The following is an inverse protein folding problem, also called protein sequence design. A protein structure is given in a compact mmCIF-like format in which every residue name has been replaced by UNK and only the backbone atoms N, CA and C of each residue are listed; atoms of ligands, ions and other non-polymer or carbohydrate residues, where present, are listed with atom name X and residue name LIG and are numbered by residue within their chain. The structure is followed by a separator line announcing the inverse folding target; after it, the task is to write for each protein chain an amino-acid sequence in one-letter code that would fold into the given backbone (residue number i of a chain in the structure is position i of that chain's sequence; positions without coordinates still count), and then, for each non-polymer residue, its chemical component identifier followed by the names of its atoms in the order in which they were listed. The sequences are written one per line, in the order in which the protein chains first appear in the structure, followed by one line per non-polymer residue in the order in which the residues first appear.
data_IF_535709011272
#
_entry.id   IF_535709011272
#
_cell.length_a   1.000
_cell.length_b   1.000
_cell.length_c   1.000
_cell.angle_alpha   90.00
_cell.angle_beta   90.00
_cell.angle_gamma   90.00
#
_symmetry.space_group_name_H-M   'P 1'
#
loop_
_entity.id
_entity.type
_entity.pdbx_description
1 polymer ?
#
# COMPACT_ATOMS: atom_id res chain seq x y z
N UNK A 1 13.15 27.59 9.23
CA UNK A 1 13.04 26.19 8.89
C UNK A 1 12.25 26.22 8.05
N UNK A 2 12.39 24.94 7.29
CA UNK A 2 11.01 25.13 5.98
C UNK A 2 10.34 23.56 6.51
N UNK A 3 8.79 24.18 6.74
CA UNK A 3 8.23 22.86 6.67
C UNK A 3 8.33 21.79 5.61
N UNK A 4 8.27 20.63 5.18
CA UNK A 4 8.40 19.76 4.59
C UNK A 4 7.47 18.39 4.70
N UNK A 5 6.45 17.93 3.57
CA UNK A 5 5.55 17.11 3.71
C UNK A 5 5.84 16.10 2.45
N UNK A 6 5.95 14.99 2.91
CA UNK A 6 6.79 13.83 1.56
C UNK A 6 5.58 12.69 1.78
N UNK A 7 4.50 12.75 0.78
CA UNK A 7 4.18 11.41 0.46
C UNK A 7 4.37 10.60 -0.68
N UNK A 8 5.10 9.72 -0.04
CA UNK A 8 5.65 8.65 -1.12
C UNK A 8 4.98 7.45 -1.34
N UNK A 9 5.73 6.58 -1.94
CA UNK A 9 5.33 4.79 -2.55
C UNK A 9 5.24 3.90 -1.43
N UNK A 10 4.94 2.60 -1.93
CA UNK A 10 5.03 1.60 -1.03
C UNK A 10 5.19 -0.07 -1.60
N UNK A 11 5.85 -0.76 -0.92
CA UNK A 11 5.79 -2.11 -1.06
C UNK A 11 4.67 -2.96 -0.07
N UNK A 12 3.57 -2.44 -0.78
CA UNK A 12 2.57 -2.88 -0.10
C UNK A 12 2.32 -4.24 -0.21
N UNK A 13 1.76 -5.26 1.07
CA UNK A 13 1.41 -6.66 1.08
C UNK A 13 -0.29 -6.57 1.48
N UNK A 14 -0.81 -7.60 0.77
CA UNK A 14 -2.28 -8.27 1.21
C UNK A 14 -2.25 -9.40 1.12
N UNK A 15 -2.26 -9.76 2.66
CA UNK A 15 -2.19 -11.10 2.80
C UNK A 15 -3.85 -11.97 2.90
N UNK A 16 -3.78 -13.12 2.54
CA UNK A 16 -5.11 -13.61 2.23
C UNK A 16 -4.90 -15.22 3.14
N UNK A 17 -5.93 -15.37 4.16
CA UNK A 17 -6.64 -16.77 4.58
C UNK A 17 -7.58 -17.20 3.81
N UNK A 18 -7.93 -18.47 4.02
CA UNK A 18 -8.64 -19.64 3.72
C UNK A 18 -10.43 -18.84 3.97
N UNK A 19 -10.77 -18.20 3.12
CA UNK A 19 -12.41 -18.06 2.79
C UNK A 19 -13.05 -19.02 1.99
N UNK A 20 -14.71 -18.55 2.68
CA UNK A 20 -15.75 -19.31 2.05
C UNK A 20 -16.04 -18.99 0.34
N UNK A 21 -15.68 -17.40 0.47
CA UNK A 21 -16.17 -16.86 -0.96
C UNK A 21 -14.64 -16.25 -1.69
N UNK A 22 -14.28 -17.77 -2.32
CA UNK A 22 -13.19 -17.36 -3.22
C UNK A 22 -13.21 -16.19 -4.14
N UNK A 23 -14.51 -16.19 -4.94
CA UNK A 23 -14.70 -14.60 -5.41
C UNK A 23 -14.33 -13.45 -5.00
N UNK A 24 -15.19 -13.13 -4.22
CA UNK A 24 -14.94 -11.91 -3.51
C UNK A 24 -13.70 -11.69 -2.96
N UNK A 25 -12.79 -12.85 -2.79
CA UNK A 25 -11.29 -12.59 -2.32
C UNK A 25 -10.54 -12.18 -3.45
N UNK A 26 -10.74 -12.61 -4.96
CA UNK A 26 -10.06 -12.54 -6.14
C UNK A 26 -10.53 -11.39 -7.05
N UNK A 27 -11.56 -10.86 -6.40
CA UNK A 27 -12.19 -9.44 -7.15
C UNK A 27 -11.39 -8.55 -6.30
N UNK A 28 -11.49 -8.72 -4.50
CA UNK A 28 -10.68 -7.69 -3.75
C UNK A 28 -9.02 -7.37 -4.65
N UNK A 29 -8.73 -8.46 -4.54
CA UNK A 29 -7.25 -9.26 -5.04
C UNK A 29 -7.19 -7.97 -6.22
N UNK A 30 -7.72 -8.38 -6.93
CA UNK A 30 -7.64 -7.66 -8.49
C UNK A 30 -8.06 -6.12 -8.37
N UNK A 31 -9.00 -5.51 -7.59
CA UNK A 31 -9.18 -4.45 -7.29
C UNK A 31 -7.59 -3.69 -6.61
N UNK A 32 -7.44 -4.39 -5.52
CA UNK A 32 -5.75 -3.90 -4.56
C UNK A 32 -4.43 -3.99 -5.53
N UNK A 33 -4.23 -4.77 -6.54
CA UNK A 33 -3.26 -4.85 -7.91
C UNK A 33 -3.11 -4.33 -8.86
N UNK A 34 -4.72 -4.31 -9.62
CA UNK A 34 -4.61 -3.81 -11.00
C UNK A 34 -5.40 -2.35 -11.51
N UNK A 35 -5.93 -2.29 -10.69
CA UNK A 35 -6.99 -0.59 -10.74
C UNK A 35 -6.13 0.13 -10.62
N UNK A 36 -6.61 0.86 -12.19
CA UNK A 36 -5.14 2.16 -12.17
C UNK A 36 -4.07 1.75 -13.13
N UNK A 37 -4.24 0.48 -13.39
CA UNK A 37 -3.35 -0.23 -14.21
C UNK A 37 -2.02 -0.67 -12.85
N UNK A 38 -2.39 -0.40 -11.61
CA UNK A 38 -1.27 -0.97 -10.30
C UNK A 38 -0.73 0.17 -10.14
N UNK A 39 -0.86 1.20 -10.98
CA UNK A 39 -0.59 2.86 -10.40
C UNK A 39 -1.13 3.66 -9.56
N UNK A 40 -1.77 3.26 -8.09
CA UNK A 40 -2.31 3.81 -6.77
C UNK A 40 -1.01 3.67 -6.00
N UNK A 41 -0.38 3.90 -5.20
CA UNK A 41 0.47 4.06 -4.19
C UNK A 41 0.05 3.00 -3.51
N UNK A 42 -0.78 2.93 -3.28
CA UNK A 42 -1.63 1.51 -2.25
C UNK A 42 -2.12 0.26 -2.99
N UNK A 43 -1.67 0.07 -4.24
CA UNK A 43 -1.69 -0.89 -4.79
C UNK A 43 -1.01 -2.15 -4.05
N UNK A 44 -1.30 -3.07 -3.83
CA UNK A 44 -0.47 -4.59 -3.62
C UNK A 44 0.38 -4.76 -4.59
N UNK A 45 1.72 -4.65 -3.99
CA UNK A 45 2.68 -5.39 -4.77
C UNK A 45 3.00 -6.72 -4.56
N UNK A 46 3.15 -7.18 -3.10
CA UNK A 46 2.95 -8.74 -2.88
C UNK A 46 1.75 -9.14 -2.18
N UNK A 47 1.47 -10.12 -2.53
CA UNK A 47 0.25 -11.21 -2.05
C UNK A 47 0.69 -12.32 -1.70
N UNK A 48 0.46 -12.22 -0.16
CA UNK A 48 1.14 -13.35 0.76
C UNK A 48 -0.14 -14.54 0.49
N UNK A 49 -0.08 -15.40 0.35
CA UNK A 49 -1.26 -16.51 0.13
C UNK A 49 -0.45 -17.93 0.94
N UNK A 50 -1.36 -18.19 1.90
CA UNK A 50 -1.56 -19.39 2.73
C UNK A 50 -0.86 -20.57 1.95
N UNK A 51 -0.20 -21.33 2.24
CA UNK A 51 0.52 -23.05 1.77
C UNK A 51 -1.36 -23.88 1.88
N UNK A 52 -1.06 -24.45 0.93
CA UNK A 52 -2.37 -25.60 0.83
C UNK A 52 -3.35 -25.37 0.07
N UNK A 53 -4.31 -26.71 -0.48
CA UNK A 53 -5.34 -26.33 -1.52
C UNK A 53 -6.08 -25.18 -1.46
N UNK A 54 -6.33 -24.93 -0.26
CA UNK A 54 -7.37 -23.63 -0.29
C UNK A 54 -6.89 -22.29 -1.14
N UNK A 55 -5.44 -22.23 -0.46
CA UNK A 55 -4.67 -21.42 -1.35
C UNK A 55 -4.02 -21.52 -2.84
N UNK A 56 -3.77 -22.49 -3.21
CA UNK A 56 -3.93 -23.36 -4.70
C UNK A 56 -5.23 -22.73 -5.82
N UNK A 57 -6.41 -23.08 -4.61
CA UNK A 57 -7.40 -23.26 -5.71
C UNK A 57 -8.10 -21.24 -5.57
N UNK A 58 -7.48 -20.76 -4.70
CA UNK A 58 -7.57 -18.90 -4.91
C UNK A 58 -6.46 -18.33 -5.87
N UNK A 59 -5.41 -19.10 -5.60
CA UNK A 59 -3.99 -18.72 -6.93
C UNK A 59 -5.22 -18.89 -8.27
N UNK A 60 -5.72 -20.06 -8.52
CA UNK A 60 -6.18 -20.55 -9.72
C UNK A 60 -7.30 -19.80 -10.30
N UNK A 61 -7.98 -19.69 -9.26
CA UNK A 61 -9.27 -18.42 -9.32
C UNK A 61 -8.51 -17.30 -10.02
N UNK A 62 -7.58 -16.51 -9.30
CA UNK A 62 -7.29 -15.60 -9.38
C UNK A 62 -6.71 -15.48 -11.05
N UNK A 63 -5.43 -16.69 -11.24
CA UNK A 63 -5.14 -16.39 -12.95
C UNK A 63 -6.31 -16.56 -13.57
N UNK A 64 -7.56 -17.16 -13.36
CA UNK A 64 -8.09 -17.33 -14.32
C UNK A 64 -9.22 -15.77 -14.63
N UNK A 65 -9.47 -15.40 -13.96
CA UNK A 65 -10.11 -13.93 -13.64
C UNK A 65 -9.62 -13.37 -14.30
N UNK A 66 -8.51 -12.70 -13.83
CA UNK A 66 -7.33 -11.92 -14.36
C UNK A 66 -6.79 -11.96 -15.90
N UNK A 67 -7.13 -13.18 -16.57
CA UNK A 67 -6.43 -13.58 -18.32
C UNK A 67 -8.02 -12.52 -18.67
N UNK A 68 -8.73 -12.71 -18.00
CA UNK A 68 -10.36 -12.05 -18.82
C UNK A 68 -10.47 -10.59 -18.48
N UNK A 69 -9.19 -9.70 -17.97
CA UNK A 69 -9.37 -8.35 -18.12
C UNK A 69 -9.10 -7.97 -19.03
N UNK A 70 -9.96 -7.27 -19.45
CA UNK A 70 -10.20 -5.95 -20.79
C UNK A 70 -8.72 -5.02 -20.27
N UNK A 71 -8.03 -4.91 -21.46
CA UNK A 71 -6.99 -3.80 -21.30
C UNK A 71 -7.31 -3.13 -21.92
N UNK A 72 -7.14 -1.83 -22.43
CA UNK A 72 -7.49 -0.75 -23.82
C UNK A 72 -7.22 0.88 -23.30
N UNK A 73 -7.34 1.60 -24.53
CA UNK A 73 -7.56 2.80 -24.35
C UNK A 73 -8.19 3.60 -24.01
N UNK A 74 -7.95 4.45 -23.38
CA UNK A 74 -9.04 5.43 -22.00
C UNK A 74 -10.97 5.91 -22.43
N UNK A 75 -11.08 5.52 -24.46
CA UNK A 75 -11.88 5.59 -24.87
C UNK A 75 -12.53 4.57 -25.00
N UNK A 76 -11.72 3.38 -24.74
CA UNK A 76 -12.21 2.39 -26.27
C UNK A 76 -13.53 2.04 -25.32
N UNK A 77 -14.65 1.31 -25.99
CA UNK A 77 -15.62 0.96 -26.17
C UNK A 77 -15.79 -0.61 -26.46
N UNK A 78 -16.21 -1.67 -26.03
CA UNK A 78 -16.74 -1.60 -24.29
C UNK A 78 -15.61 -0.85 -23.57
N UNK A 79 -16.03 -0.41 -22.33
CA UNK A 79 -14.71 0.43 -21.76
C UNK A 79 -14.17 -0.30 -20.99
N UNK A 80 -12.39 -0.50 -21.04
CA UNK A 80 -11.59 -1.47 -20.57
C UNK A 80 -11.81 -1.44 -18.73
N UNK A 81 -11.26 -2.33 -17.51
CA UNK A 81 -10.81 -2.62 -16.42
C UNK A 81 -9.99 -1.37 -16.19
N UNK A 82 -8.73 -1.35 -17.25
CA UNK A 82 -7.76 -0.27 -16.94
C UNK A 82 -6.76 -0.03 -18.25
N UNK A 83 -6.28 0.86 -17.85
CA UNK A 83 -5.40 1.93 -19.43
C UNK A 83 -4.13 1.23 -19.38
N UNK A 84 -3.85 2.18 -20.58
CA UNK A 84 -1.81 2.18 -20.13
C UNK A 84 -1.22 2.56 -19.05
N UNK A 85 0.03 2.26 -18.74
CA UNK A 85 1.02 2.93 -17.97
C UNK A 85 0.90 4.40 -18.50
N UNK A 86 1.62 5.09 -17.67
CA UNK A 86 2.07 6.91 -18.00
C UNK A 86 3.06 7.18 -18.73
N UNK A 87 3.84 6.13 -19.51
CA UNK A 87 4.92 6.37 -20.68
C UNK A 87 5.26 4.91 -21.06
N UNK A 88 5.73 5.33 -22.37
CA UNK A 88 6.65 4.10 -22.86
C UNK A 88 7.72 3.59 -21.83
N UNK A 89 8.60 4.76 -21.26
CA UNK A 89 9.49 4.27 -20.71
C UNK A 89 9.09 3.96 -18.92
N UNK A 90 8.09 4.00 -18.87
CA UNK A 90 7.41 2.75 -17.85
C UNK A 90 6.79 1.80 -17.98
N UNK A 91 6.37 1.49 -19.41
CA UNK A 91 5.87 0.36 -19.77
C UNK A 91 7.52 -0.64 -19.84
N UNK A 92 8.40 -0.25 -20.43
CA UNK A 92 9.76 -0.69 -20.78
C UNK A 92 9.90 -1.10 -19.09
N UNK A 93 10.09 0.01 -18.17
CA UNK A 93 11.01 -0.48 -16.61
C UNK A 93 9.89 -1.47 -15.99
N UNK A 94 8.74 -1.85 -16.38
CA UNK A 94 8.13 -2.71 -16.25
C UNK A 94 8.16 -4.17 -16.43
N UNK A 95 8.37 -4.36 -17.82
CA UNK A 95 8.81 -5.65 -18.36
C UNK A 95 10.37 -5.82 -18.21
N UNK A 96 11.34 -5.01 -17.99
CA UNK A 96 12.60 -5.37 -17.23
C UNK A 96 12.39 -5.86 -15.87
N UNK A 97 11.82 -5.18 -15.08
CA UNK A 97 11.64 -5.57 -13.42
C UNK A 97 11.32 -7.37 -13.21
N UNK A 98 10.09 -7.80 -14.07
CA UNK A 98 9.65 -8.75 -14.36
C UNK A 98 10.83 -9.62 -14.86
N UNK A 99 11.45 -8.91 -15.74
CA UNK A 99 12.82 -10.23 -16.60
C UNK A 99 14.04 -10.25 -15.23
N UNK A 100 14.05 -8.98 -14.53
CA UNK A 100 14.87 -9.25 -13.49
C UNK A 100 14.33 -10.23 -12.34
N UNK A 101 13.07 -10.39 -12.10
CA UNK A 101 12.69 -11.29 -11.16
C UNK A 101 12.52 -12.58 -11.64
N UNK A 102 12.54 -12.61 -12.72
CA UNK A 102 12.55 -14.06 -12.92
C UNK A 102 13.89 -14.46 -13.40
N UNK A 103 14.92 -13.80 -13.80
CA UNK A 103 16.06 -14.01 -13.68
C UNK A 103 16.77 -14.42 -11.99
N UNK A 104 15.79 -13.99 -10.94
CA UNK A 104 16.31 -14.33 -9.80
C UNK A 104 15.68 -15.69 -9.77
N UNK A 105 15.14 -16.39 -9.99
CA UNK A 105 14.25 -17.82 -10.25
C UNK A 105 13.03 -17.67 -10.17
N UNK A 106 12.43 -16.63 -10.19
CA UNK A 106 10.97 -16.32 -10.00
C UNK A 106 9.85 -17.11 -11.06
N UNK A 107 8.79 -17.95 -10.53
CA UNK A 107 7.97 -18.68 -11.40
C UNK A 107 7.07 -17.68 -12.05
N UNK A 108 6.86 -17.46 -13.06
CA UNK A 108 5.57 -16.79 -14.05
C UNK A 108 4.50 -17.50 -14.32
N UNK A 109 3.63 -16.55 -13.38
CA UNK A 109 2.44 -17.75 -13.32
C UNK A 109 1.25 -17.16 -14.48
N UNK A 110 2.00 -15.78 -14.76
CA UNK A 110 1.26 -15.08 -15.94
C UNK A 110 1.68 -13.77 -16.32
N UNK A 111 2.64 -13.52 -17.15
CA UNK A 111 3.51 -13.13 -18.10
C UNK A 111 3.20 -11.49 -18.07
N UNK A 112 3.28 -10.71 -17.79
CA UNK A 112 3.28 -9.24 -18.07
C UNK A 112 3.65 -8.55 -19.88
N UNK A 113 3.32 -8.71 -20.24
CA UNK A 113 3.29 -8.25 -21.67
C UNK A 113 2.68 -6.92 -22.35
N UNK A 114 3.24 -6.49 -23.18
CA UNK A 114 2.89 -5.44 -23.84
C UNK A 114 2.36 -6.20 -25.06
N UNK A 115 1.08 -5.80 -25.55
CA UNK A 115 0.42 -6.60 -26.64
C UNK A 115 0.64 -5.81 -28.09
N UNK A 116 0.76 -4.33 -28.22
CA UNK A 116 0.72 -3.49 -28.97
C UNK A 116 2.31 -2.33 -27.96
N UNK A 117 3.83 -2.65 -28.85
CA UNK A 117 4.41 -1.99 -28.90
C UNK A 117 4.61 -0.54 -29.03
N UNK A 118 3.39 -0.32 -29.60
CA UNK A 118 3.02 1.54 -29.55
C UNK A 118 2.70 2.13 -28.74
N UNK A 119 1.71 1.05 -27.97
CA UNK A 119 1.12 2.29 -27.47
C UNK A 119 1.60 1.81 -25.56
N UNK A 120 0.98 2.16 -24.27
CA UNK A 120 1.61 2.01 -22.77
C UNK A 120 0.65 0.74 -22.71
N UNK A 121 -0.14 -0.24 -22.82
CA UNK A 121 -0.85 -0.83 -22.40
C UNK A 121 -0.33 -1.77 -22.02
N UNK A 122 -0.04 -2.16 -20.74
CA UNK A 122 0.37 -3.69 -20.60
C UNK A 122 -0.64 -4.74 -19.96
N UNK A 123 -0.69 -5.90 -20.11
CA UNK A 123 -1.30 -7.23 -19.58
C UNK A 123 -0.67 -6.98 -17.96
N UNK A 124 -2.01 -7.09 -17.13
CA UNK A 124 -1.63 -7.84 -15.77
C UNK A 124 0.09 -8.97 -15.82
N UNK A 125 0.86 -8.79 -15.42
CA UNK A 125 1.80 -10.30 -14.62
C UNK A 125 1.28 -10.64 -13.08
N UNK A 126 1.86 -12.11 -12.77
CA UNK A 126 1.35 -11.93 -11.51
C UNK A 126 3.23 -13.55 -11.79
N UNK A 127 3.76 -13.11 -10.41
CA UNK A 127 5.20 -14.52 -10.71
C UNK A 127 5.04 -14.61 -9.03
N UNK A 128 5.43 -16.02 -8.49
CA UNK A 128 5.39 -16.43 -7.73
C UNK A 128 6.93 -16.30 -7.18
N UNK A 129 7.28 -15.56 -6.19
CA UNK A 129 8.65 -15.16 -5.73
C UNK A 129 8.71 -16.37 -4.54
N UNK A 130 8.10 -17.28 -4.01
CA UNK A 130 8.24 -18.15 -2.87
C UNK A 130 9.39 -18.82 -2.83
N UNK A 131 10.09 -18.54 -1.70
CA UNK A 131 11.82 -18.83 -1.76
C UNK A 131 12.57 -18.41 -2.59
N UNK A 132 12.13 -17.28 -2.99
CA UNK A 132 13.22 -16.42 -3.70
C UNK A 132 14.17 -15.64 -3.32
N UNK A 133 15.56 -15.88 -2.71
CA UNK A 133 16.12 -14.37 -1.93
C UNK A 133 16.78 -13.58 -3.09
N UNK A 134 16.80 -12.39 -2.43
CA UNK A 134 17.39 -11.17 -3.13
C UNK A 134 17.23 -10.54 -3.66
N UNK A 135 15.45 -10.58 -3.52
CA UNK A 135 14.02 -9.94 -4.43
C UNK A 135 14.34 -8.48 -3.78
N UNK A 136 14.33 -7.26 -4.62
CA UNK A 136 14.82 -6.12 -4.31
C UNK A 136 13.22 -5.95 -3.24
N UNK A 137 13.69 -5.18 -2.43
CA UNK A 137 12.69 -4.03 -1.75
C UNK A 137 12.43 -2.56 -2.55
N UNK A 138 11.41 -3.13 -3.48
CA UNK A 138 11.14 -1.97 -4.55
C UNK A 138 10.36 -1.42 -5.02
N UNK A 139 9.77 -0.58 -5.29
CA UNK A 139 8.50 0.26 -5.59
C UNK A 139 8.30 -0.44 -7.01
N UNK A 140 7.61 -1.02 -8.14
CA UNK A 140 6.89 -1.46 -8.70
C UNK A 140 5.47 -0.85 -9.49
N UNK A 141 5.71 0.22 -10.30
CA UNK A 141 4.15 1.48 -10.30
C UNK A 141 4.30 0.83 -11.83
N UNK A 142 3.28 -0.41 -12.00
CA UNK A 142 2.93 -0.93 -12.59
C UNK A 142 1.49 -2.12 -12.52
N UNK A 143 0.82 -2.70 -13.26
CA UNK A 143 0.12 -3.81 -13.08
C UNK A 143 0.80 -5.10 -12.73
N UNK A 144 2.44 -5.39 -11.91
CA UNK A 144 3.26 -6.54 -11.51
C UNK A 144 2.67 -7.00 -10.47
N UNK A 145 2.11 -8.21 -10.17
CA UNK A 145 2.02 -8.83 -8.58
C UNK A 145 3.07 -9.87 -8.48
N UNK A 146 3.69 -9.70 -6.90
CA UNK A 146 4.44 -10.64 -7.02
C UNK A 146 3.51 -11.95 -5.34
N UNK A 147 3.60 -13.11 -6.13
CA UNK A 147 2.92 -13.86 -4.59
C UNK A 147 4.07 -14.54 -4.07
N UNK A 148 3.98 -14.72 -2.50
CA UNK A 148 4.61 -15.60 -1.87
C UNK A 148 3.64 -16.35 -0.92
N UNK A 149 4.16 -17.50 -0.79
CA UNK A 149 3.14 -19.03 0.20
C UNK A 149 4.08 -18.39 1.93
N UNK A 150 3.04 -19.00 2.77
CA UNK A 150 3.33 -18.32 3.92
C UNK A 150 2.60 -19.72 4.77
N UNK A 151 3.00 -20.32 5.79
CA UNK A 151 2.83 -21.50 6.54
C UNK A 151 1.52 -21.01 7.34
N UNK A 152 2.01 -20.11 8.53
CA UNK A 152 1.37 -19.56 9.50
C UNK A 152 1.15 -17.93 9.93
N UNK A 153 -0.06 -17.78 10.52
CA UNK A 153 -0.37 -16.03 10.12
C UNK A 153 0.75 -15.14 10.91
N UNK A 154 1.82 -15.62 11.54
CA UNK A 154 2.75 -15.10 12.74
C UNK A 154 3.95 -14.32 11.88
N UNK A 155 4.17 -15.77 10.42
CA UNK A 155 4.72 -15.72 9.25
C UNK A 155 4.51 -14.64 8.45
N UNK A 156 3.07 -14.91 8.35
CA UNK A 156 2.11 -14.06 7.41
C UNK A 156 2.64 -12.63 7.50
N UNK A 157 2.54 -11.74 8.95
CA UNK A 157 2.61 -10.59 9.33
C UNK A 157 4.08 -10.02 9.31
N UNK A 158 5.33 -11.25 9.67
CA UNK A 158 6.54 -10.79 9.56
C UNK A 158 6.89 -10.73 7.96
N UNK A 159 6.36 -11.21 7.06
CA UNK A 159 6.90 -10.98 5.43
C UNK A 159 5.98 -10.09 5.54
N UNK A 160 4.92 -10.15 5.48
CA UNK A 160 3.98 -8.38 5.38
C UNK A 160 5.29 -7.00 5.59
N UNK A 161 5.07 -7.29 6.98
CA UNK A 161 6.48 -6.14 7.41
C UNK A 161 7.62 -6.43 6.77
N UNK A 162 8.35 -6.82 6.21
CA UNK A 162 9.59 -7.18 5.70
C UNK A 162 9.89 -6.26 4.52
N UNK A 163 10.07 -4.95 4.82
CA UNK A 163 10.09 -4.29 3.78
C UNK A 163 10.05 -2.66 4.72
N UNK A 164 11.29 -1.75 4.02
CA UNK A 164 11.51 -0.38 4.29
C UNK A 164 10.31 0.51 4.19
N UNK A 165 8.99 0.12 3.61
CA UNK A 165 8.50 1.40 3.33
C UNK A 165 7.27 0.89 4.44
N UNK A 166 6.12 1.51 4.43
CA UNK A 166 4.89 1.38 4.94
C UNK A 166 3.90 2.09 5.18
N UNK A 167 3.70 2.30 3.51
CA UNK A 167 1.82 2.98 3.55
C UNK A 167 0.73 1.99 3.65
N UNK A 168 0.73 1.41 2.84
CA UNK A 168 -0.51 0.01 2.87
C UNK A 168 -0.42 -1.24 3.12
N UNK A 169 -0.95 -1.72 3.94
CA UNK A 169 -1.14 -3.22 4.32
C UNK A 169 -2.43 -4.03 4.45
N UNK A 170 -3.19 -5.29 4.24
CA UNK A 170 -4.24 -5.77 4.76
C UNK A 170 -4.93 -6.87 4.45
N UNK A 171 -5.95 -7.19 4.92
CA UNK A 171 -6.21 -8.82 5.42
C UNK A 171 -7.76 -9.02 4.82
N UNK A 172 -7.54 -10.16 4.02
CA UNK A 172 -8.79 -11.24 3.41
C UNK A 172 -9.06 -11.78 4.76
N UNK A 173 -9.87 -12.26 4.99
CA UNK A 173 -9.93 -13.38 6.14
C UNK A 173 -11.58 -12.86 7.01
N UNK A 174 -12.03 -14.52 6.97
CA UNK A 174 -13.16 -14.45 8.19
C UNK A 174 -12.93 -13.98 9.44
N UNK A 175 -11.77 -14.36 10.09
CA UNK A 175 -11.38 -14.15 11.68
C UNK A 175 -11.05 -12.76 11.58
N UNK A 176 -11.93 -12.37 12.61
CA UNK A 176 -11.55 -10.85 13.07
C UNK A 176 -10.26 -11.00 14.06
N UNK A 177 -10.33 -12.04 14.92
CA UNK A 177 -8.87 -12.00 15.90
C UNK A 177 -7.82 -12.09 15.23
N UNK A 178 -8.14 -12.26 13.82
CA UNK A 178 -6.58 -12.17 12.86
C UNK A 178 -6.47 -10.81 12.12
N UNK A 179 -7.34 -10.40 12.17
CA UNK A 179 -7.53 -8.68 11.94
C UNK A 179 -6.99 -7.41 12.93
N UNK A 180 -7.46 -7.70 14.29
CA UNK A 180 -7.05 -7.65 15.64
C UNK A 180 -5.26 -7.63 15.75
N UNK A 181 -4.85 -9.01 15.44
CA UNK A 181 -3.29 -9.24 15.87
C UNK A 181 -2.51 -8.43 14.62
N UNK A 182 -3.01 -8.80 13.01
CA UNK A 182 -2.67 -7.51 12.25
C UNK A 182 -2.52 -6.10 12.29
N UNK A 183 -3.56 -5.53 13.11
CA UNK A 183 -4.02 -4.03 13.63
C UNK A 183 -2.93 -3.80 14.40
N UNK A 184 -2.22 -4.83 15.29
CA UNK A 184 -1.36 -4.62 16.39
C UNK A 184 0.31 -4.40 15.96
N UNK A 185 0.44 -5.47 14.80
CA UNK A 185 1.73 -5.44 14.56
C UNK A 185 1.94 -5.09 13.37
N UNK A 186 1.06 -4.84 12.42
CA UNK A 186 1.40 -4.08 11.22
C UNK A 186 2.06 -2.86 11.11
N UNK A 187 3.16 -2.58 10.16
CA UNK A 187 3.78 -1.17 10.01
C UNK A 187 3.74 -0.99 9.29
N UNK A 188 2.12 -0.04 8.98
CA UNK A 188 1.97 0.69 7.84
C UNK A 188 1.20 1.89 8.51
N UNK A 189 0.32 2.91 7.47
CA UNK A 189 -0.47 3.87 7.78
C UNK A 189 -2.00 3.50 7.34
N UNK A 190 -2.14 2.89 6.01
CA UNK A 190 -3.24 2.36 6.23
C UNK A 190 -3.23 0.71 6.07
N UNK A 191 -4.31 0.16 7.03
CA UNK A 191 -4.83 -1.33 7.17
C UNK A 191 -6.04 -1.83 7.12
N UNK A 192 -6.23 -2.30 6.21
CA UNK A 192 -7.46 -2.59 5.58
C UNK A 192 -7.96 -4.07 6.31
N UNK A 193 -9.40 -4.37 6.59
CA UNK A 193 -9.85 -5.81 6.36
C UNK A 193 -11.04 -5.74 5.64
N UNK A 194 -11.13 -7.23 4.78
CA UNK A 194 -11.88 -7.29 3.44
C UNK A 194 -11.85 -6.20 3.22
N UNK A 195 -10.98 -5.51 2.83
CA UNK A 195 -11.59 -3.91 1.47
C UNK A 195 -10.23 -4.43 0.85
N UNK A 196 -10.56 -3.73 -0.56
CA UNK A 196 -9.46 -3.58 -1.36
C UNK A 196 -8.21 -2.45 -0.56
N UNK A 197 -6.87 -2.28 -0.70
CA UNK A 197 -5.55 -1.91 -0.44
C UNK A 197 -6.43 -0.70 -0.46
N UNK A 198 -6.46 -0.60 -2.02
CA UNK A 198 -6.98 1.14 -2.72
C UNK A 198 -7.82 1.84 -2.44
N UNK A 199 -8.66 1.25 -1.16
CA UNK A 199 -9.98 1.97 -0.83
C UNK A 199 -9.24 2.11 0.64
N UNK A 200 -9.88 3.94 0.74
CA UNK A 200 -9.18 4.47 1.70
C UNK A 200 -10.38 5.90 2.00
N UNK A 201 -10.75 6.69 3.28
CA UNK A 201 -11.62 7.11 3.28
C UNK A 201 -11.16 8.56 3.36
N UNK A 202 -11.62 9.45 2.63
CA UNK A 202 -11.08 10.87 2.57
C UNK A 202 -11.17 11.48 3.66
N UNK A 203 -12.25 11.47 4.84
CA UNK A 203 -12.55 11.61 6.00
C UNK A 203 -11.06 11.52 7.08
N UNK A 204 -10.75 10.34 6.93
CA UNK A 204 -9.38 9.97 7.99
C UNK A 204 -7.82 10.29 7.04
N UNK A 205 -6.55 10.38 8.01
CA UNK A 205 -5.59 11.05 7.69
C UNK A 205 -5.21 9.53 6.68
N UNK A 206 -4.27 10.11 5.82
CA UNK A 206 -3.54 9.40 4.66
C UNK A 206 -2.22 9.29 4.77
N UNK A 207 -1.40 8.65 5.16
CA UNK A 207 0.09 8.63 5.13
C UNK A 207 1.18 7.65 5.45
N UNK A 208 2.17 6.77 4.86
CA UNK A 208 2.87 5.85 5.12
C UNK A 208 3.99 6.53 6.16
N UNK A 209 4.40 5.63 6.86
CA UNK A 209 5.57 5.40 7.73
C UNK A 209 7.15 4.85 7.14
N UNK A 210 7.86 4.76 7.83
CA UNK A 210 9.17 4.02 7.15
C UNK A 210 9.69 5.19 6.10
N UNK A 211 9.57 4.35 4.45
CA UNK A 211 9.84 4.86 3.54
C UNK A 211 8.67 5.88 2.53
N UNK A 212 8.00 5.31 3.03
CA UNK A 212 6.80 5.92 2.74
C UNK A 212 6.15 7.14 2.76
N UNK A 213 6.45 7.95 4.00
CA UNK A 213 6.75 9.24 4.23
C UNK A 213 7.45 9.86 5.16
N UNK A 214 7.03 10.93 5.85
CA UNK A 214 8.34 11.77 6.62
C UNK A 214 7.37 12.45 7.54
N UNK A 215 6.37 11.29 8.21
CA UNK A 215 5.18 11.87 9.51
C UNK A 215 4.47 12.95 9.36
N UNK A 216 4.28 12.97 8.38
CA UNK A 216 3.04 14.21 8.13
C UNK A 216 1.91 13.85 7.19
N UNK A 217 1.15 12.84 7.27
CA UNK A 217 -0.02 12.24 6.77
C UNK A 217 -0.69 13.46 6.31
N UNK A 218 -0.89 13.11 5.24
CA UNK A 218 -1.97 13.71 4.21
C UNK A 218 -3.50 13.48 4.80
N UNK A 219 -4.38 13.91 3.54
CA UNK A 219 -5.76 13.72 3.34
C UNK A 219 -6.44 14.70 4.95
N UNK A 220 -6.73 13.96 5.68
CA UNK A 220 -8.05 14.48 6.38
C UNK A 220 -6.94 15.20 7.83
N UNK A 221 -5.22 14.95 7.72
CA UNK A 221 -4.12 15.58 8.49
C UNK A 221 -3.70 16.81 7.50
N UNK A 222 -3.93 16.75 6.43
CA UNK A 222 -3.40 17.86 5.60
C UNK A 222 -3.16 19.57 6.34
N UNK A 223 -4.70 19.50 7.07
CA UNK A 223 -4.72 21.02 8.32
C UNK A 223 -3.04 21.01 8.89
N UNK A 224 -3.06 20.01 9.79
CA UNK A 224 -1.40 19.89 10.62
C UNK A 224 -0.46 20.59 9.81
N UNK A 225 -0.15 20.30 8.69
CA UNK A 225 0.94 21.04 8.10
C UNK A 225 0.44 22.16 7.14
N UNK A 226 -0.09 22.45 7.30
CA UNK A 226 -1.69 23.89 6.38
C UNK A 226 -0.93 24.75 7.22
N UNK A 227 -0.87 24.67 8.78
CA UNK A 227 -1.00 25.60 9.97
C UNK A 227 0.08 25.46 10.78
N UNK A 228 0.16 26.68 11.77
CA UNK A 228 0.97 26.09 12.82
C UNK A 228 0.42 27.07 14.01
N UNK A 229 0.41 26.49 15.23
CA UNK A 229 -0.25 26.58 16.48
C UNK A 229 0.10 28.27 16.92
N UNK A 230 -0.60 28.97 17.28
CA UNK A 230 0.28 29.96 18.12
C UNK A 230 -0.17 30.14 19.23
N UNK A 231 -0.17 29.39 21.17
CA UNK A 231 -0.58 29.84 21.61
C UNK A 231 -0.35 31.30 22.73
N UNK A 232 -1.29 32.15 22.82
CA UNK A 232 -1.01 33.03 23.85
C UNK A 232 -1.59 32.98 25.69
N UNK A 233 -0.58 34.00 25.49
CA UNK A 233 -1.46 34.10 27.56
C UNK A 233 -1.83 35.50 27.45
N UNK A 234 -3.29 36.36 27.49
CA UNK A 234 -2.94 37.46 27.50
C UNK A 234 -4.00 38.01 28.57
N UNK A 235 -3.64 39.79 29.22
CA UNK A 235 -4.08 40.00 29.67
C UNK A 235 -4.30 41.45 29.58
N UNK A 236 -5.82 42.04 30.20
CA UNK A 236 -5.57 43.55 29.61
C UNK A 236 -5.28 44.40 30.35
N UNK A 237 -4.22 43.95 31.46
CA UNK A 237 -3.89 45.02 32.45
C UNK A 237 -2.69 43.82 32.61
N UNK A 238 -1.32 44.97 33.17
CA UNK A 238 -0.11 44.25 33.67
C UNK A 238 -0.36 44.48 35.11
N UNK A 239 -0.15 44.02 36.14
CA UNK A 239 -0.61 43.75 37.43
C UNK A 239 0.13 42.67 38.10
N UNK A 240 0.51 42.88 39.36
CA UNK A 240 1.40 41.77 40.04
C UNK A 240 0.76 41.01 40.36
N UNK A 241 1.39 39.71 40.50
CA UNK A 241 0.75 38.36 41.03
C UNK A 241 -0.18 38.49 42.43
N UNK A 242 -1.02 38.02 42.37
CA UNK A 242 -1.47 38.48 44.28
C UNK A 242 -0.84 37.38 45.52
N UNK A 243 0.49 36.90 44.97
CA UNK A 243 1.35 36.25 45.59
C UNK A 243 2.68 36.38 44.99
N UNK A 244 3.84 36.89 45.64
CA UNK A 244 4.91 37.52 45.05
C UNK A 244 5.90 36.03 45.35
N UNK A 245 6.68 35.95 44.06
CA UNK A 245 7.92 34.61 44.36
C UNK A 245 8.67 35.34 45.54
N UNK A 246 9.33 34.12 46.43
CA UNK A 246 9.88 34.09 47.29
C UNK A 246 11.06 35.24 47.38
N UNK A 247 11.76 36.00 47.91
CA UNK A 247 12.65 36.66 47.83
C UNK A 247 12.54 38.04 46.69
N UNK A 248 11.37 38.42 46.43
CA UNK A 248 11.03 39.18 45.53
C UNK A 248 10.32 40.53 46.49
N UNK A 249 10.88 41.40 46.60
CA UNK A 249 10.68 42.84 47.24
C UNK A 249 10.37 43.98 46.57
N UNK A 250 9.28 44.26 46.18
CA UNK A 250 9.67 45.39 45.53
C UNK A 250 9.33 46.87 46.63
N UNK A 251 9.17 46.62 47.98
CA UNK A 251 8.99 47.78 48.65
C UNK A 251 10.44 48.62 49.49
N UNK A 252 11.19 48.41 48.69
CA UNK A 252 12.70 48.95 48.73
C UNK A 252 12.99 50.13 47.49
N UNK A 253 13.31 51.33 48.01
CA UNK A 253 13.35 52.40 46.97
C UNK A 253 14.62 52.70 46.58
#
# INVERSE_FOLDING_TARGET
EKILALEMGGNNALIVEPVEDIDAAVNLTIQSAFISAGQRCTCARRLLVKEGAAGDAFIARLLEVTLQLRVGGWNDEPQPFMGGVISDAAARNMLKAQDELLALGGKPLLLLTRPDPLNTVLTPGIIDLTGVAGVPDEEYFGPLLSIYRYSDFDSAIAMANQTRFGLATGLISAGRDRFEQLLLEARAGIVNWNKPLTGASSNAPFGGIGASGNHRPSAYYAADYCAWPMASLETDRLELPATLSPGIDFRTT
#
